data_IF_721012363434
#
_entry.id   IF_721012363434
#
_cell.length_a   1.000
_cell.length_b   1.000
_cell.length_c   1.000
_cell.angle_alpha   90.00
_cell.angle_beta   90.00
_cell.angle_gamma   90.00
#
_symmetry.space_group_name_H-M   'P 1'
#
loop_
_entity.id
_entity.type
_entity.pdbx_description
1 polymer ?
#
# COMPACT_ATOMS: atom_id res chain seq x y z
N UNK A 1 13.72 18.75 -6.85
CA UNK A 1 13.96 18.21 -6.01
C UNK A 1 13.50 16.47 -5.83
N UNK A 2 14.68 16.04 -6.01
CA UNK A 2 14.51 14.36 -5.51
C UNK A 2 14.18 14.30 -4.13
N UNK A 3 12.78 14.25 -3.65
CA UNK A 3 12.45 14.08 -2.46
C UNK A 3 12.51 12.39 -3.09
N UNK A 4 13.31 11.79 -1.68
CA UNK A 4 13.39 10.44 -1.18
C UNK A 4 12.54 9.63 -0.65
N UNK A 5 11.01 9.57 -1.33
CA UNK A 5 9.89 9.26 -1.02
C UNK A 5 10.30 7.68 -0.97
N UNK A 6 10.17 7.11 0.58
CA UNK A 6 10.04 5.73 1.10
C UNK A 6 8.31 5.47 0.84
N UNK A 7 8.14 3.64 1.24
CA UNK A 7 7.13 3.40 1.14
C UNK A 7 6.81 3.74 2.81
N UNK A 8 5.80 3.88 3.08
CA UNK A 8 5.00 4.18 4.80
C UNK A 8 3.63 3.16 4.76
N UNK A 9 3.11 2.98 3.64
CA UNK A 9 1.92 2.12 3.76
C UNK A 9 1.61 1.24 2.47
N UNK A 10 1.54 0.11 2.69
CA UNK A 10 1.23 -1.10 2.22
C UNK A 10 -0.42 -1.77 1.98
N UNK A 11 -0.53 -1.38 0.85
CA UNK A 11 -2.44 -1.63 0.49
C UNK A 11 -2.37 -3.92 -0.05
N UNK A 12 -2.26 -4.25 0.61
CA UNK A 12 -3.33 -5.41 -0.17
C UNK A 12 -3.96 -5.47 -0.79
N UNK A 13 -4.17 -6.39 -2.17
CA UNK A 13 -5.21 -5.99 -3.04
C UNK A 13 -5.13 -7.06 -3.58
N UNK A 14 -6.41 -7.65 -4.42
CA UNK A 14 -6.50 -9.21 -4.98
C UNK A 14 -5.31 -9.32 -6.27
N UNK A 15 -5.05 -8.16 -6.84
CA UNK A 15 -3.73 -8.00 -8.13
C UNK A 15 -3.21 -7.06 -8.21
N UNK A 16 -2.00 -6.30 -8.42
CA UNK A 16 -0.79 -6.99 -7.11
C UNK A 16 -1.08 -5.47 -6.28
N UNK A 17 -0.49 -5.79 -4.93
CA UNK A 17 -0.55 -5.15 -3.69
C UNK A 17 0.09 -3.24 -4.28
N UNK A 18 -0.70 -2.55 -3.53
CA UNK A 18 0.14 -1.13 -3.80
C UNK A 18 0.72 -0.81 -2.87
N UNK A 19 1.54 0.37 -3.02
CA UNK A 19 2.61 0.87 -2.17
C UNK A 19 2.69 2.81 -2.10
N UNK A 20 2.33 3.12 -1.00
CA UNK A 20 2.45 4.29 -1.11
C UNK A 20 3.17 4.99 0.00
N UNK A 21 3.76 6.47 -0.11
CA UNK A 21 4.37 7.50 0.66
C UNK A 21 4.02 7.94 1.38
N UNK A 22 2.12 7.46 2.14
CA UNK A 22 1.52 8.66 2.76
C UNK A 22 -0.04 7.41 2.70
N UNK A 23 -0.70 7.78 4.20
CA UNK A 23 -2.11 7.12 3.62
C UNK A 23 -2.99 8.69 3.01
N UNK A 24 -2.29 9.71 3.23
CA UNK A 24 -3.37 10.82 2.60
C UNK A 24 -3.39 10.34 1.02
N UNK A 25 -1.90 9.88 0.52
CA UNK A 25 -1.79 9.48 -1.14
C UNK A 25 -2.41 8.05 -1.48
N UNK A 26 -2.77 7.22 -0.68
CA UNK A 26 -3.61 6.35 -0.81
C UNK A 26 -5.36 6.57 -0.81
N UNK A 27 -5.70 7.43 0.32
CA UNK A 27 -6.82 7.78 0.48
C UNK A 27 -7.01 8.51 -0.61
N UNK A 28 -6.43 9.05 -1.81
CA UNK A 28 -6.42 10.27 -2.74
C UNK A 28 -6.71 9.59 -3.90
N UNK A 29 -5.89 8.15 -3.62
CA UNK A 29 -5.80 7.22 -5.25
C UNK A 29 -6.66 6.26 -5.25
N UNK A 30 -6.94 5.30 -3.98
CA UNK A 30 -7.93 4.61 -3.89
C UNK A 30 -9.19 4.41 -4.43
N UNK A 31 -9.88 3.56 -4.85
CA UNK A 31 -11.19 4.56 -5.70
C UNK A 31 -12.20 3.33 -4.52
N UNK A 32 -13.47 4.38 -4.39
CA UNK A 32 -14.45 3.80 -3.33
C UNK A 32 -15.21 2.63 -3.84
N UNK A 33 -15.37 2.84 -5.36
CA UNK A 33 -16.23 0.86 -5.71
C UNK A 33 -14.73 0.26 -5.15
N UNK A 34 -13.78 0.18 -5.99
CA UNK A 34 -12.99 -1.23 -5.46
C UNK A 34 -12.83 -1.62 -3.81
N UNK A 35 -13.16 -0.58 -3.00
CA UNK A 35 -12.92 -0.78 -1.78
C UNK A 35 -14.73 -1.60 -1.00
N UNK A 36 -15.89 -0.79 -1.61
CA UNK A 36 -17.06 -1.63 -1.71
C UNK A 36 -16.77 -2.98 -2.10
N UNK A 37 -16.23 -3.38 -3.33
CA UNK A 37 -16.03 -4.57 -3.68
C UNK A 37 -14.98 -5.40 -3.55
N UNK A 38 -14.25 -4.87 -2.45
CA UNK A 38 -13.20 -5.79 -1.28
C UNK A 38 -12.20 -5.93 -2.33
N UNK A 39 -12.34 -5.58 -3.36
CA UNK A 39 -10.47 -5.67 -3.97
C UNK A 39 -9.76 -5.43 -3.09
N UNK A 40 -9.69 -4.29 -1.80
CA UNK A 40 -8.26 -4.36 -1.45
C UNK A 40 -8.96 -4.94 0.12
N UNK A 41 -7.63 -5.66 0.37
CA UNK A 41 -7.28 -6.00 1.51
C UNK A 41 -6.47 -5.80 2.77
N UNK A 42 -6.12 -5.74 3.61
CA UNK A 42 -5.93 -5.18 4.83
C UNK A 42 -4.21 -3.91 4.17
N UNK A 43 -4.73 -3.18 4.84
CA UNK A 43 -3.54 -1.87 4.86
C UNK A 43 -2.52 -1.85 6.31
N UNK A 44 -1.15 -1.69 6.21
CA UNK A 44 -0.20 -1.95 7.22
C UNK A 44 0.57 -1.10 6.92
N UNK A 45 1.38 -0.48 7.66
CA UNK A 45 2.17 0.68 7.99
C UNK A 45 3.18 -0.49 7.78
N UNK A 46 4.93 0.14 7.56
CA UNK A 46 5.98 -0.33 7.35
C UNK A 46 6.32 -1.30 8.65
N UNK A 47 5.89 -0.95 9.49
CA UNK A 47 6.04 -2.41 10.72
C UNK A 47 5.15 -3.61 11.40
N UNK A 48 4.82 -3.57 9.90
CA UNK A 48 3.62 -3.95 10.47
C UNK A 48 2.44 -3.32 11.02
N UNK A 49 1.72 -2.00 11.28
CA UNK A 49 0.60 -1.76 11.68
C UNK A 49 -0.73 -1.86 11.28
N UNK A 50 -1.41 -2.50 11.79
CA UNK A 50 -3.01 -2.78 10.88
C UNK A 50 -3.74 -1.21 10.89
N UNK A 51 -3.95 -0.98 10.10
CA UNK A 51 -5.35 -0.06 9.47
C UNK A 51 -6.67 -0.45 8.54
N UNK A 52 -7.79 -0.36 9.22
CA UNK A 52 -8.42 -0.31 8.09
C UNK A 52 -9.05 0.48 7.25
N UNK A 53 -9.81 -0.33 5.95
CA UNK A 53 -9.71 0.44 5.23
C UNK A 53 -11.25 0.92 4.93
N UNK A 54 -12.04 2.17 4.86
CA UNK A 54 -13.27 2.01 4.94
C UNK A 54 -13.56 3.56 3.51
N UNK A 55 -14.93 3.15 3.10
CA UNK A 55 -15.68 4.22 2.74
C UNK A 55 -16.63 5.15 3.32
N UNK A 56 -16.33 7.00 3.14
CA UNK A 56 -17.29 7.81 3.12
C UNK A 56 -17.88 8.53 2.17
N UNK A 57 -19.16 7.99 1.27
CA UNK A 57 -19.48 8.31 0.12
C UNK A 57 -18.60 7.86 -0.76
N UNK A 58 -18.14 9.32 -1.57
CA UNK A 58 -16.78 8.89 -2.84
C UNK A 58 -15.43 9.07 -2.30
N UNK A 59 -15.54 8.67 -0.93
CA UNK A 59 -14.07 9.12 -0.37
C UNK A 59 -13.61 8.06 0.15
N UNK A 60 -12.22 7.58 0.05
CA UNK A 60 -11.64 6.45 0.86
C UNK A 60 -10.80 7.10 2.18
N UNK A 61 -11.40 5.98 3.09
CA UNK A 61 -10.61 6.59 4.78
C UNK A 61 -9.93 5.19 4.72
N UNK A 62 -8.58 5.22 5.63
CA UNK A 62 -7.69 4.31 6.14
C UNK A 62 -7.41 5.12 7.52
N UNK A 63 -8.02 4.27 8.21
CA UNK A 63 -8.04 4.32 9.93
C UNK A 63 -7.11 3.11 10.56
N UNK A 64 -6.33 3.69 11.24
CA UNK A 64 -5.97 2.93 12.44
C UNK A 64 -6.45 2.18 13.51
N UNK A 65 -6.00 0.61 13.30
CA UNK A 65 -6.88 0.11 14.03
C UNK A 65 -6.94 -0.19 15.68
N UNK A 66 -8.04 0.46 16.61
CA UNK A 66 -8.08 1.15 17.79
C UNK A 66 -7.25 0.09 18.85
N UNK A 67 -7.28 -1.50 18.35
CA UNK A 67 -6.27 -1.91 19.48
C UNK A 67 -4.89 -1.99 19.51
N UNK A 68 -4.11 -1.07 17.84
CA UNK A 68 -3.09 -1.19 17.83
C UNK A 68 -2.35 -2.41 17.44
N UNK A 69 -2.75 -3.19 16.63
CA UNK A 69 -2.66 -4.52 16.32
C UNK A 69 -1.35 -4.16 15.16
N UNK A 70 -0.47 -5.25 15.59
CA UNK A 70 0.67 -5.60 14.89
C UNK A 70 0.24 -6.61 13.94
N UNK A 71 1.11 -6.88 12.29
CA UNK A 71 0.84 -8.13 11.62
C UNK A 71 2.20 -8.12 10.72
N UNK A 72 3.62 -8.10 11.67
CA UNK A 72 4.64 -8.50 10.94
C UNK A 72 4.66 -9.84 10.14
N UNK A 73 4.30 -10.60 9.80
CA UNK A 73 3.84 -12.01 9.37
C UNK A 73 2.71 -11.22 8.04
N UNK A 74 1.82 -11.06 8.33
CA UNK A 74 0.78 -10.49 7.24
C UNK A 74 1.29 -9.91 6.03
N UNK A 75 2.51 -8.33 6.43
CA UNK A 75 2.81 -8.09 5.54
C UNK A 75 4.05 -8.32 5.13
N UNK A 76 4.83 -9.22 5.38
CA UNK A 76 5.69 -9.91 4.72
C UNK A 76 4.93 -10.97 3.72
N UNK A 77 3.74 -11.38 4.21
CA UNK A 77 3.26 -12.93 3.32
C UNK A 77 2.82 -11.49 1.90
N UNK A 78 2.19 -10.29 2.39
CA UNK A 78 1.86 -9.56 0.87
C UNK A 78 3.13 -9.02 -0.14
N UNK A 79 4.05 -8.43 1.02
CA UNK A 79 5.18 -8.39 -0.08
C UNK A 79 6.00 -9.17 -0.61
N UNK A 80 6.13 -10.62 0.15
CA UNK A 80 6.79 -11.70 -0.59
C UNK A 80 5.54 -12.13 -2.34
N UNK A 81 4.31 -12.53 -1.68
CA UNK A 81 3.50 -12.28 -2.87
C UNK A 81 3.84 -11.20 -4.05
N UNK A 82 3.74 -10.06 -3.55
CA UNK A 82 4.20 -8.96 -4.93
C UNK A 82 5.23 -9.57 -5.36
N UNK A 83 6.65 -10.00 -4.67
CA UNK A 83 7.95 -9.73 -5.20
C UNK A 83 8.01 -10.96 -6.61
N UNK A 84 7.26 -12.13 -6.18
CA UNK A 84 6.89 -13.06 -6.59
C UNK A 84 6.35 -13.03 -7.82
N UNK A 85 4.77 -12.49 -8.13
CA UNK A 85 4.73 -11.66 -8.92
C UNK A 85 5.12 -11.26 -10.16
N UNK A 86 6.00 -10.11 -9.51
CA UNK A 86 6.75 -8.96 -10.36
C UNK A 86 8.44 -9.90 -10.85
N UNK A 87 8.79 -11.09 -10.14
CA UNK A 87 9.66 -11.01 -10.00
C UNK A 87 10.29 -13.18 -9.71
N UNK A 88 9.70 -13.79 -10.61
CA UNK A 88 8.93 -14.93 -10.41
C UNK A 88 10.14 -15.92 -9.49
N UNK A 89 11.32 -15.28 -10.37
CA UNK A 89 12.67 -16.31 -9.94
C UNK A 89 13.53 -15.72 -9.14
N UNK A 90 13.02 -14.77 -8.14
CA UNK A 90 13.80 -14.19 -7.05
C UNK A 90 14.12 -14.51 -5.93
N UNK A 91 14.65 -15.33 -4.93
CA UNK A 91 14.82 -15.94 -4.08
C UNK A 91 14.75 -14.34 -2.90
N UNK A 92 13.80 -14.57 -2.44
CA UNK A 92 12.58 -13.53 -1.63
C UNK A 92 13.59 -13.17 -0.20
N UNK A 93 14.10 -12.47 0.24
CA UNK A 93 14.65 -11.91 1.85
C UNK A 93 13.71 -12.47 2.26
N UNK A 94 14.42 -12.70 3.54
CA UNK A 94 13.48 -12.73 4.94
C UNK A 94 13.38 -11.81 5.89
N UNK A 95 14.11 -10.51 5.68
CA UNK A 95 14.21 -9.59 6.14
C UNK A 95 13.36 -8.17 5.60
N UNK A 96 12.34 -7.45 6.70
CA UNK A 96 11.39 -6.80 6.25
C UNK A 96 12.12 -5.61 5.91
N UNK A 97 12.90 -4.77 6.03
CA UNK A 97 14.12 -3.64 5.87
C UNK A 97 14.10 -3.56 4.24
N UNK A 98 14.78 -5.39 3.94
CA UNK A 98 14.86 -5.33 2.58
C UNK A 98 14.24 -5.49 1.42
N UNK A 99 12.67 -6.52 1.90
CA UNK A 99 11.68 -6.43 1.04
C UNK A 99 11.21 -5.25 0.92
N UNK A 100 11.14 -4.07 1.82
CA UNK A 100 10.19 -3.05 1.59
C UNK A 100 10.88 -2.10 0.94
N UNK A 101 12.25 -1.95 0.64
CA UNK A 101 13.35 -1.62 0.28
C UNK A 101 13.63 -2.03 -1.27
N UNK A 102 12.91 -3.26 -1.71
CA UNK A 102 12.94 -3.93 -3.14
C UNK A 102 11.58 -2.87 -3.67
N UNK A 103 10.70 -3.09 -2.82
CA UNK A 103 9.29 -2.31 -3.63
C UNK A 103 8.92 -0.95 -3.13
N UNK A 104 10.39 -0.35 -2.74
CA UNK A 104 10.14 1.45 -3.38
C UNK A 104 10.07 1.87 -4.15
N UNK A 105 11.11 1.51 -5.51
CA UNK A 105 10.48 1.69 -6.94
C UNK A 105 8.94 1.24 -7.22
N UNK A 106 8.58 0.66 -7.05
CA UNK A 106 6.62 0.64 -6.73
C UNK A 106 5.92 1.46 -5.82
N UNK A 107 6.33 2.53 -5.86
CA UNK A 107 5.64 3.89 -5.11
C UNK A 107 4.34 4.30 -5.96
N UNK A 108 3.28 4.08 -5.78
CA UNK A 108 2.33 5.12 -6.60
C UNK A 108 2.51 6.13 -6.24
N UNK A 109 2.80 6.98 -7.30
CA UNK A 109 3.38 8.42 -7.09
C UNK A 109 1.41 8.98 -7.86
N UNK A 110 1.06 9.73 -6.97
CA UNK A 110 -0.26 10.62 -7.48
C UNK A 110 0.76 11.94 -8.52
N UNK A 111 0.47 11.75 -9.44
CA UNK A 111 1.14 12.40 -10.30
C UNK A 111 0.00 13.44 -10.40
N UNK A 112 -0.07 14.70 -9.88
CA UNK A 112 -1.40 15.70 -9.61
C UNK A 112 -1.63 16.25 -11.20
N UNK A 113 -2.39 15.53 -11.37
CA UNK A 113 -3.51 15.98 -12.64
C UNK A 113 -3.84 17.15 -12.25
N UNK A 114 -3.02 17.86 -12.93
CA UNK A 114 -3.25 19.28 -13.04
C UNK A 114 -4.45 19.02 -13.88
N UNK A 115 -5.95 19.58 -13.39
CA UNK A 115 -6.94 19.74 -14.63
C UNK A 115 -6.38 21.22 -15.39
N UNK A 116 -5.93 21.03 -16.12
CA UNK A 116 -6.14 21.81 -17.26
C UNK A 116 -7.67 22.11 -17.92
N UNK A 117 -8.62 22.64 -17.30
CA UNK A 117 -9.37 23.54 -17.66
C UNK A 117 -8.92 24.35 -18.77
N UNK A 118 -9.13 24.07 -19.83
CA UNK A 118 -9.93 25.19 -20.76
C UNK A 118 -10.33 24.92 -21.99
#
# INVERSE_FOLDING_TARGET
MNTNRAVEIVVAADEPALFYDSIASAELHLESTDVQDGVYGPVFGIKGEVYSIRTAGDRVAIIADPLGRTDVIGLKEVLSTFLRTIKPDMVIPDCLDTMLQLCTPYLESVSVMQKTQS
#
